data_IF_551951977281
#
_entry.id   IF_551951977281
#
_cell.length_a   1.000
_cell.length_b   1.000
_cell.length_c   1.000
_cell.angle_alpha   90.00
_cell.angle_beta   90.00
_cell.angle_gamma   90.00
#
_symmetry.space_group_name_H-M   'P 1'
#
loop_
_entity.id
_entity.type
_entity.pdbx_description
1 polymer ?
#
# COMPACT_ATOMS: atom_id res chain seq x y z
N UNK A 1 22.17 -4.24 9.83
CA UNK A 1 20.58 -3.87 8.92
C UNK A 1 20.14 -4.99 8.51
N UNK A 2 19.81 -6.12 9.16
CA UNK A 2 19.10 -6.97 8.35
C UNK A 2 17.84 -7.30 8.83
N UNK A 3 17.53 -6.69 10.14
CA UNK A 3 16.07 -7.53 11.03
C UNK A 3 15.19 -7.04 10.49
N UNK A 4 15.33 -5.37 9.22
CA UNK A 4 14.04 -4.86 9.03
C UNK A 4 13.28 -5.73 8.09
N UNK A 5 14.23 -6.24 6.67
CA UNK A 5 14.22 -6.76 5.99
C UNK A 5 13.02 -8.00 6.42
N UNK A 6 13.39 -8.38 7.56
CA UNK A 6 12.30 -9.90 7.70
C UNK A 6 10.81 -9.85 7.86
N UNK A 7 10.73 -8.54 8.53
CA UNK A 7 9.44 -8.24 8.85
C UNK A 7 8.68 -8.32 7.89
N UNK A 8 8.70 -7.44 6.96
CA UNK A 8 7.80 -7.61 5.67
C UNK A 8 7.27 -9.18 5.26
N UNK A 9 8.13 -10.08 5.07
CA UNK A 9 7.58 -11.36 4.45
C UNK A 9 7.52 -12.07 5.76
N UNK A 10 7.87 -11.58 7.24
CA UNK A 10 6.72 -12.46 8.19
C UNK A 10 5.55 -11.64 8.34
N UNK A 11 4.86 -10.75 8.27
CA UNK A 11 3.98 -10.02 8.36
C UNK A 11 3.27 -10.77 7.16
N UNK A 12 3.50 -11.14 5.49
CA UNK A 12 2.96 -12.05 4.47
C UNK A 12 2.86 -13.35 4.92
N UNK A 13 3.48 -13.82 5.30
CA UNK A 13 3.73 -14.98 5.78
C UNK A 13 1.89 -15.52 6.94
N UNK A 14 1.89 -14.36 7.66
CA UNK A 14 1.20 -14.30 8.88
C UNK A 14 -0.32 -14.26 7.85
N UNK A 15 -0.34 -13.37 6.68
CA UNK A 15 -1.37 -13.07 5.82
C UNK A 15 -1.45 -13.97 5.10
N UNK A 16 -1.66 -14.77 4.35
CA UNK A 16 -0.77 -16.41 3.82
C UNK A 16 -2.35 -16.99 4.80
N UNK A 17 -1.60 -17.20 6.03
CA UNK A 17 -2.22 -18.27 7.17
C UNK A 17 -3.61 -17.76 7.31
N UNK A 18 -3.89 -16.64 7.51
CA UNK A 18 -5.34 -16.05 7.93
C UNK A 18 -6.02 -16.10 6.38
N UNK A 19 -5.89 -16.20 5.38
CA UNK A 19 -6.20 -16.49 3.70
C UNK A 19 -6.77 -17.94 4.17
N UNK A 20 -5.69 -18.91 4.62
CA UNK A 20 -5.91 -20.28 4.08
C UNK A 20 -7.36 -20.30 5.37
N UNK A 21 -6.87 -19.93 6.69
CA UNK A 21 -8.41 -19.71 7.23
C UNK A 21 -9.29 -19.29 7.26
N UNK A 22 -9.59 -18.46 6.33
CA UNK A 22 -10.72 -18.17 5.94
C UNK A 22 -11.17 -16.99 6.52
N UNK A 23 -10.12 -16.17 7.44
CA UNK A 23 -9.92 -15.17 7.89
C UNK A 23 -9.99 -13.53 7.08
N UNK A 24 -10.74 -12.84 6.94
CA UNK A 24 -11.00 -11.56 6.35
C UNK A 24 -10.04 -10.80 6.93
N UNK A 25 -8.90 -10.07 6.53
CA UNK A 25 -8.87 -8.70 7.47
C UNK A 25 -9.51 -7.73 7.16
N UNK A 26 -9.18 -7.00 8.12
CA UNK A 26 -10.19 -5.16 7.88
C UNK A 26 -9.13 -4.62 7.00
N UNK A 27 -9.98 -3.69 6.78
CA UNK A 27 -8.88 -2.25 5.83
C UNK A 27 -7.86 -1.79 6.72
N UNK A 28 -7.68 -1.81 8.15
CA UNK A 28 -6.35 -1.15 8.90
C UNK A 28 -5.05 -2.25 9.04
N UNK A 29 -5.67 -3.36 9.16
CA UNK A 29 -5.21 -4.88 9.23
C UNK A 29 -4.02 -4.81 7.36
N UNK A 30 -5.04 -5.04 6.30
CA UNK A 30 -4.39 -4.68 5.14
C UNK A 30 -3.57 -3.49 4.87
N UNK A 31 -4.03 -2.40 5.29
CA UNK A 31 -2.78 -0.67 5.45
C UNK A 31 -1.67 -1.40 5.88
N UNK A 32 -1.71 -2.05 7.10
CA UNK A 32 -0.46 -2.96 8.01
C UNK A 32 0.68 -3.66 7.15
N UNK A 33 -0.29 -4.26 6.35
CA UNK A 33 0.42 -5.29 6.07
C UNK A 33 1.20 -4.95 4.81
N UNK A 34 0.71 -3.79 3.81
CA UNK A 34 1.05 -3.00 2.79
C UNK A 34 2.20 -2.21 3.04
N UNK A 35 2.37 -1.71 4.16
CA UNK A 35 2.97 -0.39 4.60
C UNK A 35 4.25 -1.43 5.38
N UNK A 36 4.05 -2.78 5.67
CA UNK A 36 5.40 -3.45 5.91
C UNK A 36 5.71 -4.01 4.61
N UNK A 37 5.17 -4.42 3.60
CA UNK A 37 6.00 -5.07 2.70
C UNK A 37 7.02 -3.56 1.64
N UNK A 38 5.96 -2.08 1.98
CA UNK A 38 6.55 -1.57 1.10
C UNK A 38 8.08 -0.82 1.50
N UNK A 39 7.77 -0.49 3.18
CA UNK A 39 9.06 -0.63 3.61
C UNK A 39 10.32 -1.52 3.49
N UNK A 40 10.33 -2.79 3.13
CA UNK A 40 10.79 -3.94 2.85
C UNK A 40 11.45 -4.06 1.48
N UNK A 41 10.71 -3.36 1.00
CA UNK A 41 11.01 -2.89 -0.83
C UNK A 41 10.43 -4.19 -1.00
N UNK A 42 9.23 -5.51 -0.69
CA UNK A 42 8.55 -5.44 -1.57
C UNK A 42 7.11 -5.65 -2.12
N UNK A 43 7.43 -4.45 -2.89
CA UNK A 43 6.08 -4.02 -3.73
C UNK A 43 5.21 -5.03 -4.22
N UNK A 44 5.98 -5.58 -5.00
CA UNK A 44 5.16 -6.70 -5.73
C UNK A 44 4.12 -7.81 -4.88
N UNK A 45 4.71 -7.64 -3.66
CA UNK A 45 3.72 -8.21 -3.05
C UNK A 45 2.75 -7.74 -1.89
N UNK A 46 2.99 -6.52 -2.08
CA UNK A 46 2.27 -5.32 -1.57
C UNK A 46 1.04 -4.97 -2.53
N UNK A 47 1.33 -5.04 -3.66
CA UNK A 47 0.14 -4.63 -5.30
C UNK A 47 -0.68 -6.16 -5.08
N UNK A 48 -0.04 -7.53 -4.87
CA UNK A 48 -1.27 -8.23 -4.76
C UNK A 48 -1.99 -8.49 -3.73
N UNK A 49 -1.56 -7.65 -2.68
CA UNK A 49 -1.95 -7.58 -1.15
C UNK A 49 -3.15 -6.61 -1.22
N UNK A 50 -3.32 -5.33 -1.94
CA UNK A 50 -3.78 -4.64 -2.63
C UNK A 50 -5.35 -4.98 -3.65
N UNK A 51 -5.26 -5.72 -4.31
CA UNK A 51 -5.64 -6.72 -5.34
C UNK A 51 -6.95 -7.72 -4.29
N UNK A 52 -6.11 -8.21 -3.78
CA UNK A 52 -6.84 -8.95 -2.67
C UNK A 52 -8.17 -8.12 -1.73
N UNK A 53 -7.20 -6.97 -1.22
CA UNK A 53 -8.01 -5.53 -1.03
C UNK A 53 -9.24 -4.96 -1.66
N UNK A 54 -8.77 -5.23 -3.09
CA UNK A 54 -9.84 -4.38 -3.80
C UNK A 54 -11.03 -5.97 -3.84
N UNK A 55 -10.49 -6.96 -3.89
CA UNK A 55 -11.58 -8.06 -4.72
C UNK A 55 -12.48 -7.92 -3.18
N UNK A 56 -11.86 -8.39 -2.04
CA UNK A 56 -12.79 -7.98 -1.06
C UNK A 56 -14.09 -7.13 -0.83
N UNK A 57 -14.11 -6.42 -2.05
CA UNK A 57 -15.03 -5.15 -1.70
C UNK A 57 -14.84 -3.96 -1.17
N UNK A 58 -13.18 -3.96 -0.14
CA UNK A 58 -12.89 -2.89 0.79
C UNK A 58 -12.97 -1.36 0.42
N UNK A 59 -13.27 -0.39 0.89
CA UNK A 59 -13.17 1.00 0.30
C UNK A 59 -11.91 1.37 0.64
N UNK A 60 -10.89 1.85 -0.26
CA UNK A 60 -9.35 2.66 -0.32
C UNK A 60 -9.77 3.61 1.13
N UNK A 61 -8.81 4.02 1.87
CA UNK A 61 -9.05 5.03 2.92
C UNK A 61 -7.40 5.86 2.70
N UNK A 62 -7.56 7.22 2.69
CA UNK A 62 -6.10 8.00 2.65
C UNK A 62 -4.78 7.35 2.82
N UNK A 63 -4.41 6.45 4.08
CA UNK A 63 -3.53 5.61 4.40
C UNK A 63 -3.15 5.14 3.44
N UNK A 64 -4.27 3.62 2.71
CA UNK A 64 -4.07 3.17 1.81
C UNK A 64 -3.64 3.22 0.39
N UNK A 65 -4.06 4.90 -0.03
CA UNK A 65 -3.19 5.56 -1.26
C UNK A 65 -1.77 6.27 -0.58
N UNK A 66 -2.05 6.49 0.35
CA UNK A 66 -0.31 7.35 0.98
C UNK A 66 0.71 5.73 0.58
N UNK A 67 0.74 4.66 1.47
CA UNK A 67 1.09 3.90 1.36
C UNK A 67 1.44 3.53 0.40
N UNK A 68 0.57 3.22 -1.34
CA UNK A 68 1.20 2.68 -2.52
C UNK A 68 1.74 3.27 -3.21
N UNK A 69 1.57 5.12 -3.20
CA UNK A 69 2.26 6.05 -3.53
C UNK A 69 3.64 5.88 -3.49
N UNK A 70 3.74 6.25 -1.95
CA UNK A 70 4.94 5.81 -1.89
C UNK A 70 6.18 4.81 -1.80
N UNK A 71 4.97 3.34 -2.01
CA UNK A 71 5.63 2.04 -2.44
C UNK A 71 6.32 2.39 -3.87
N UNK A 72 5.29 3.14 -4.52
CA UNK A 72 5.82 3.27 -6.19
C UNK A 72 6.25 4.22 -6.67
N UNK A 73 6.60 5.39 -5.72
CA UNK A 73 7.67 6.44 -5.92
C UNK A 73 8.77 6.27 -5.34
N UNK A 74 9.40 5.15 -4.45
CA UNK A 74 10.78 4.08 -4.19
C UNK A 74 11.00 3.10 -5.55
N UNK A 75 9.57 2.54 -6.25
CA UNK A 75 9.83 1.60 -7.56
C UNK A 75 10.44 2.44 -8.63
N UNK A 76 10.38 3.88 -8.42
CA UNK A 76 10.43 5.11 -9.52
C UNK A 76 8.81 4.56 -10.54
N UNK A 77 7.89 4.15 -9.90
CA UNK A 77 6.82 3.95 -11.25
C UNK A 77 5.54 4.68 -11.30
N UNK A 78 6.00 6.04 -11.44
CA UNK A 78 5.51 7.25 -11.80
C UNK A 78 4.25 7.68 -12.55
N UNK A 79 4.04 6.42 -13.41
CA UNK A 79 2.60 6.48 -14.18
C UNK A 79 1.83 6.00 -13.37
N UNK A 80 2.36 4.99 -12.25
CA UNK A 80 0.93 4.36 -11.59
C UNK A 80 0.52 5.15 -10.27
N UNK A 81 1.92 5.96 -10.00
CA UNK A 81 1.30 7.33 -8.90
C UNK A 81 0.21 8.07 -9.46
N UNK A 82 0.20 8.26 -10.55
CA UNK A 82 -0.44 9.43 -11.15
C UNK A 82 -1.77 9.13 -11.32
N UNK A 83 -1.90 7.34 -11.75
CA UNK A 83 -3.33 6.72 -12.03
C UNK A 83 -4.09 6.57 -11.02
N UNK A 84 -3.48 6.20 -9.50
CA UNK A 84 -3.73 6.09 -8.15
C UNK A 84 -4.16 7.91 -8.01
N UNK A 85 -3.68 9.30 -8.39
CA UNK A 85 -4.45 10.50 -7.56
C UNK A 85 -5.26 10.45 -8.38
N UNK A 86 -5.29 9.62 -9.93
CA UNK A 86 -6.65 9.94 -10.56
C UNK A 86 -8.21 9.63 -9.59
N UNK A 87 -7.84 7.96 -9.44
CA UNK A 87 -8.54 8.01 -8.34
C UNK A 87 -9.01 8.25 -7.12
N UNK A 88 -7.71 8.66 -6.31
CA UNK A 88 -8.46 9.50 -5.37
C UNK A 88 -9.03 10.85 -5.18
N UNK A 89 -8.63 11.50 -6.63
CA UNK A 89 -9.53 12.90 -7.20
C UNK A 89 -10.98 12.36 -6.91
N UNK A 90 -11.18 11.35 -7.34
CA UNK A 90 -12.71 11.13 -7.68
C UNK A 90 -13.49 10.16 -6.68
N UNK A 91 -12.40 10.14 -5.35
CA UNK A 91 -13.21 8.97 -4.35
C UNK A 91 -13.19 10.23 -3.43
N UNK A 92 -13.14 11.91 -3.68
CA UNK A 92 -13.79 12.31 -2.71
C UNK A 92 -12.77 12.39 -1.19
N UNK A 93 -11.39 11.99 -1.44
CA UNK A 93 -10.39 12.12 -0.52
C UNK A 93 -9.94 13.02 -0.09
N UNK A 94 -9.57 14.20 1.00
CA UNK A 94 -9.11 14.75 1.29
C UNK A 94 -7.53 14.75 1.01
N UNK A 95 -7.45 14.92 -0.28
CA UNK A 95 -5.71 14.74 -0.37
C UNK A 95 -5.15 15.63 0.92
N UNK A 96 -4.47 14.81 1.93
CA UNK A 96 -3.66 15.49 2.73
C UNK A 96 -2.38 16.22 2.33
N UNK A 97 -2.22 17.33 3.08
CA UNK A 97 -1.15 17.70 2.27
C UNK A 97 0.31 17.53 2.31
N UNK A 98 0.31 16.20 3.24
CA UNK A 98 1.49 15.33 2.86
C UNK A 98 1.76 13.95 1.76
N UNK A 99 0.45 14.01 1.07
CA UNK A 99 0.67 13.32 0.06
C UNK A 99 1.07 13.99 -1.22
N UNK A 100 0.67 15.70 -1.56
CA UNK A 100 0.91 16.59 -2.42
C UNK A 100 2.31 16.75 -2.27
N UNK A 101 2.84 17.08 -0.85
CA UNK A 101 4.57 17.16 -0.62
C UNK A 101 5.40 16.08 -0.97
N UNK A 102 4.97 14.91 -0.57
CA UNK A 102 6.04 13.73 -1.30
C UNK A 102 5.84 13.35 -2.43
N UNK A 103 4.75 13.81 -3.41
CA UNK A 103 5.02 13.79 -4.45
C UNK A 103 6.43 15.52 -5.22
N UNK A 104 6.27 16.44 -4.48
CA UNK A 104 6.86 17.45 -4.75
C UNK A 104 8.54 17.17 -4.80
N UNK A 105 8.58 16.07 -3.76
CA UNK A 105 9.92 15.62 -3.24
C UNK A 105 10.27 14.21 -4.26
N UNK A 106 9.06 14.04 -4.91
CA UNK A 106 10.10 12.52 -6.17
C UNK A 106 9.88 13.53 -7.54
N UNK A 107 9.45 14.34 -7.95
CA UNK A 107 9.57 15.41 -9.41
C UNK A 107 10.63 16.40 -8.80
N UNK A 108 11.00 16.65 -7.86
CA UNK A 108 12.69 17.44 -7.62
C UNK A 108 13.94 16.31 -7.07
#
# INVERSE_FOLDING_TARGET
MQADTNRGLRVYYVYEKMKKFGVQPRVFLYNRIMDALVKTSHLNLAISVYNDFKEDGLVEESVTFMILIKGFCKAGRIDEVFDLLGRMKNNLCKLDVFAYTAMLKVLI
#
